data_IF_416427278544
#
_entry.id   IF_416427278544
#
_cell.length_a   1.000
_cell.length_b   1.000
_cell.length_c   1.000
_cell.angle_alpha   90.00
_cell.angle_beta   90.00
_cell.angle_gamma   90.00
#
_symmetry.space_group_name_H-M   'P 1'
#
loop_
_entity.id
_entity.type
_entity.pdbx_description
1 polymer ?
#
# COMPACT_ATOMS: atom_id res chain seq x y z
N UNK A 1 -7.87 3.16 25.23
CA UNK A 1 -7.21 3.96 24.37
C UNK A 1 -7.34 2.46 23.04
N UNK A 2 -8.03 3.40 21.63
CA UNK A 2 -7.58 2.56 20.44
C UNK A 2 -5.97 2.80 20.36
N UNK A 3 -5.71 1.55 20.69
CA UNK A 3 -4.25 1.07 19.77
C UNK A 3 -3.80 2.11 18.75
N UNK A 4 -2.93 2.70 18.01
CA UNK A 4 -2.68 3.22 16.57
C UNK A 4 -1.98 2.29 16.26
N UNK A 5 -2.81 1.27 15.76
CA UNK A 5 -2.11 -0.03 14.74
C UNK A 5 -0.57 0.67 14.15
N UNK A 6 0.14 0.22 14.33
CA UNK A 6 1.50 1.31 13.74
C UNK A 6 1.38 -0.15 12.41
N UNK A 7 1.40 0.23 11.54
CA UNK A 7 1.17 0.05 10.38
C UNK A 7 2.74 -0.62 9.77
N UNK A 8 2.63 -1.92 9.38
CA UNK A 8 4.15 -2.83 8.87
C UNK A 8 4.33 -2.50 7.43
N UNK A 9 5.41 -2.41 7.07
CA UNK A 9 6.36 -2.05 6.07
C UNK A 9 5.66 -3.14 4.65
N UNK A 10 5.76 -4.41 4.89
CA UNK A 10 4.25 -5.23 4.05
C UNK A 10 3.53 -4.41 3.37
N UNK A 11 2.55 -4.15 4.59
CA UNK A 11 1.03 -3.01 4.52
C UNK A 11 1.60 -2.13 3.30
N UNK A 12 2.81 -1.81 3.37
CA UNK A 12 3.17 -0.27 2.61
C UNK A 12 3.36 -0.60 1.29
N UNK A 13 4.01 -2.02 1.35
CA UNK A 13 4.44 -2.02 -0.23
C UNK A 13 3.21 -2.48 -1.02
N UNK A 14 2.30 -3.19 -0.21
CA UNK A 14 1.17 -3.54 -0.98
C UNK A 14 0.28 -2.23 -1.03
N UNK A 15 -0.05 -1.40 -0.25
CA UNK A 15 -0.97 -0.21 -0.26
C UNK A 15 -0.01 0.54 -2.10
N UNK A 16 0.97 0.60 -1.59
CA UNK A 16 1.73 1.03 -2.74
C UNK A 16 1.47 0.48 -4.67
N UNK A 17 1.69 -1.26 -4.39
CA UNK A 17 1.25 -1.75 -5.45
C UNK A 17 -0.42 -1.34 -5.33
N UNK A 18 -1.02 -1.18 -4.63
CA UNK A 18 -2.39 -1.35 -5.13
C UNK A 18 -3.16 0.53 -5.58
N UNK A 19 -1.65 1.30 -5.46
CA UNK A 19 -1.54 2.65 -5.84
C UNK A 19 -1.36 2.90 -7.38
N UNK A 20 -0.56 2.03 -7.88
CA UNK A 20 -0.10 1.81 -8.87
C UNK A 20 -1.07 1.17 -10.36
N UNK A 21 -1.42 -0.25 -9.46
CA UNK A 21 -2.13 -0.80 -10.51
C UNK A 21 -3.67 -1.43 -9.99
N UNK A 22 -3.90 -0.94 -8.47
CA UNK A 22 -5.03 -1.85 -8.36
C UNK A 22 -4.93 -2.99 -7.98
N UNK A 23 -6.14 -3.75 -7.87
CA UNK A 23 -6.43 -5.31 -8.12
C UNK A 23 -6.41 -5.76 -9.41
N UNK A 24 -6.16 -4.88 -10.35
CA UNK A 24 -5.94 -5.34 -11.78
C UNK A 24 -5.44 -6.92 -12.23
N UNK A 25 -4.18 -7.04 -11.80
CA UNK A 25 -3.35 -8.12 -12.22
C UNK A 25 -3.16 -8.60 -10.93
N UNK A 26 -3.55 -8.76 -9.55
CA UNK A 26 -3.20 -9.79 -8.78
C UNK A 26 -5.12 -10.31 -8.24
N UNK A 27 -4.74 -11.58 -8.16
CA UNK A 27 -6.17 -12.76 -7.49
C UNK A 27 -6.39 -12.34 -6.28
N UNK A 28 -7.31 -10.88 -5.84
CA UNK A 28 -7.34 -10.72 -4.14
C UNK A 28 -8.17 -9.22 -4.79
N UNK A 29 -9.04 -9.24 -4.30
CA UNK A 29 -10.34 -7.60 -3.92
C UNK A 29 -9.20 -6.83 -3.28
N UNK A 30 -10.01 -5.74 -2.96
CA UNK A 30 -9.49 -4.71 -1.83
C UNK A 30 -9.97 -5.65 -0.39
N UNK A 31 -11.33 -6.14 -0.28
CA UNK A 31 -12.07 -6.92 0.77
C UNK A 31 -11.19 -7.72 1.27
N UNK A 32 -10.63 -8.77 0.00
CA UNK A 32 -9.81 -9.42 0.69
C UNK A 32 -8.54 -9.56 1.24
N UNK A 33 -7.71 -8.02 0.18
CA UNK A 33 -6.05 -7.79 1.20
C UNK A 33 -6.55 -7.06 2.22
N UNK A 34 -8.01 -6.01 2.54
CA UNK A 34 -8.17 -5.71 3.45
C UNK A 34 -8.30 -6.75 5.06
N UNK A 35 -8.80 -7.79 4.73
CA UNK A 35 -8.93 -8.73 5.89
C UNK A 35 -7.77 -9.48 5.99
N UNK A 36 -7.02 -10.10 5.07
CA UNK A 36 -5.34 -10.77 4.99
C UNK A 36 -4.36 -9.84 6.34
N UNK A 37 -4.58 -8.17 5.78
CA UNK A 37 -3.36 -7.28 6.34
C UNK A 37 -4.17 -7.08 7.80
N UNK A 38 -5.49 -7.45 8.05
CA UNK A 38 -6.14 -6.94 9.62
C UNK A 38 -6.74 -5.46 9.68
N UNK A 39 -6.74 -5.02 8.61
CA UNK A 39 -7.11 -3.64 8.82
C UNK A 39 -8.55 -3.21 7.58
N UNK A 40 -8.97 -2.35 8.39
CA UNK A 40 -10.85 -2.03 7.10
C UNK A 40 -10.18 -1.73 5.78
N UNK A 41 -10.99 -1.56 4.97
CA UNK A 41 -10.95 -0.96 3.48
C UNK A 41 -10.46 0.15 3.68
N UNK A 42 -11.33 1.41 4.47
CA UNK A 42 -11.11 2.73 4.34
C UNK A 42 -9.50 2.82 5.48
N UNK A 43 -9.05 2.45 5.74
CA UNK A 43 -7.59 2.13 6.61
C UNK A 43 -6.53 1.89 5.04
N UNK A 44 -7.07 0.91 4.07
CA UNK A 44 -5.79 0.71 3.27
C UNK A 44 -6.43 1.55 1.80
N UNK A 45 -8.00 2.53 1.97
CA UNK A 45 -7.67 3.45 1.23
C UNK A 45 -6.98 4.59 1.14
N UNK A 46 -7.34 4.86 2.36
CA UNK A 46 -6.39 6.26 3.43
C UNK A 46 -4.55 6.08 2.96
N UNK A 47 -4.11 4.80 3.26
CA UNK A 47 -2.83 4.24 3.11
C UNK A 47 -2.64 4.52 1.47
N UNK A 48 -3.51 4.07 0.28
CA UNK A 48 -3.00 4.62 -1.06
C UNK A 48 -3.04 6.06 -1.03
N UNK A 49 -3.86 6.78 -0.52
CA UNK A 49 -3.81 8.36 -0.40
C UNK A 49 -2.74 8.69 -0.37
N UNK A 50 -2.13 8.49 0.60
CA UNK A 50 -0.10 8.56 1.28
C UNK A 50 0.14 8.73 -0.09
N UNK A 51 0.41 7.31 -0.66
CA UNK A 51 1.48 7.28 -2.24
C UNK A 51 1.02 8.65 -3.18
N UNK A 52 -0.52 8.83 -3.28
CA UNK A 52 -1.10 9.75 -3.89
C UNK A 52 -0.23 10.85 -3.25
N UNK A 53 -0.16 11.14 -2.19
CA UNK A 53 0.13 12.54 -1.87
C UNK A 53 2.11 12.99 -2.33
N UNK A 54 2.32 11.96 -2.27
CA UNK A 54 3.85 12.04 -2.42
C UNK A 54 4.27 11.61 -4.02
N UNK A 55 2.99 11.11 -5.19
CA UNK A 55 3.60 11.01 -6.39
C UNK A 55 3.08 12.56 -7.17
N UNK A 56 2.29 13.05 -6.87
CA UNK A 56 1.12 14.01 -7.25
C UNK A 56 1.27 15.26 -6.41
N UNK A 57 1.58 15.39 -5.28
CA UNK A 57 1.83 15.93 -4.41
C UNK A 57 -0.02 16.43 -3.43
N UNK A 58 -0.98 15.56 -4.06
CA UNK A 58 -2.25 16.22 -3.88
C UNK A 58 -2.71 14.30 -2.97
N UNK A 59 -2.82 15.05 -1.65
CA UNK A 59 -3.62 14.26 -0.56
C UNK A 59 -3.38 14.57 0.39
N UNK A 60 -3.09 13.87 1.85
CA UNK A 60 -2.83 13.91 3.22
C UNK A 60 -1.46 14.31 3.24
N UNK A 61 -1.42 15.76 3.59
CA UNK A 61 -0.39 16.34 4.03
C UNK A 61 0.64 15.98 4.74
N UNK A 62 0.68 14.64 6.13
CA UNK A 62 1.24 14.57 6.58
C UNK A 62 1.73 12.97 6.68
N UNK A 63 2.52 12.64 5.24
CA UNK A 63 2.68 11.32 5.04
C UNK A 63 4.09 10.66 6.37
N UNK A 64 3.92 9.35 6.44
CA UNK A 64 4.81 8.77 7.35
C UNK A 64 6.30 8.77 6.81
N UNK A 65 7.48 8.72 7.33
CA UNK A 65 8.35 8.69 7.09
C UNK A 65 8.99 7.22 6.22
N UNK A 66 8.07 6.03 6.78
CA UNK A 66 8.13 4.62 6.72
C UNK A 66 7.72 4.69 5.31
N UNK A 67 6.56 4.87 4.65
CA UNK A 67 5.50 5.58 3.50
C UNK A 67 6.95 6.04 2.14
N UNK A 68 7.36 7.29 3.01
CA UNK A 68 8.30 8.16 1.80
C UNK A 68 9.45 7.08 1.28
N UNK A 69 9.84 6.14 2.63
CA UNK A 69 11.02 5.14 2.60
C UNK A 69 10.77 3.76 1.13
N UNK A 70 9.21 3.43 1.15
CA UNK A 70 8.60 2.39 0.40
C UNK A 70 8.85 2.94 -0.66
N UNK A 71 8.08 4.59 -1.43
CA UNK A 71 7.74 4.99 -2.30
C UNK A 71 9.04 5.19 -3.06
N UNK A 72 10.60 5.94 -2.12
CA UNK A 72 11.56 6.22 -2.93
C UNK A 72 12.32 4.65 -2.84
N UNK A 73 12.37 3.37 -2.20
CA UNK A 73 12.51 2.51 -2.73
C UNK A 73 12.16 1.39 -3.67
N UNK A 74 10.74 2.16 -3.88
CA UNK A 74 10.02 0.96 -5.11
C UNK A 74 9.30 1.69 -6.44
N UNK A 75 9.92 3.25 -6.07
CA UNK A 75 9.38 4.15 -7.32
C UNK A 75 9.57 3.50 -9.04
N UNK A 76 10.80 2.88 -8.85
CA UNK A 76 11.20 2.68 -9.90
C UNK A 76 11.05 1.16 -10.60
N UNK A 77 10.69 0.26 -9.09
CA UNK A 77 10.52 -1.12 -9.64
C UNK A 77 9.51 -1.72 -11.25
N UNK A 78 9.99 -2.51 -11.68
CA UNK A 78 9.41 -3.21 -12.44
C UNK A 78 7.67 -3.79 -11.99
N UNK A 79 7.15 -3.86 -13.22
CA UNK A 79 5.71 -4.01 -12.57
C UNK A 79 5.34 -5.65 -12.60
N UNK A 80 6.25 -6.52 -12.82
CA UNK A 80 6.48 -7.84 -12.80
C UNK A 80 7.06 -8.07 -11.79
N UNK A 81 8.23 -8.03 -11.48
CA UNK A 81 8.74 -7.75 -10.10
C UNK A 81 7.95 -7.73 -9.32
N UNK A 82 7.12 -6.48 -9.30
CA UNK A 82 6.23 -6.20 -7.97
C UNK A 82 5.19 -6.83 -7.56
N UNK A 83 4.45 -7.30 -8.55
CA UNK A 83 3.31 -7.89 -8.50
C UNK A 83 3.68 -9.08 -7.87
N UNK A 84 4.75 -10.31 -8.68
CA UNK A 84 5.16 -11.04 -7.64
C UNK A 84 5.91 -10.93 -6.20
N UNK A 85 6.35 -9.96 -6.18
CA UNK A 85 6.55 -9.54 -4.48
C UNK A 85 5.52 -9.76 -3.44
N UNK A 86 4.45 -8.69 -4.49
CA UNK A 86 2.32 -8.39 -3.57
C UNK A 86 2.23 -9.88 -3.19
N UNK A 87 2.03 -10.65 -4.47
CA UNK A 87 1.96 -12.00 -4.62
C UNK A 87 2.11 -12.42 -3.12
N UNK A 88 3.72 -12.59 -2.93
CA UNK A 88 4.24 -13.44 -1.80
C UNK A 88 3.81 -12.24 -0.31
N UNK A 89 3.73 -11.38 -0.39
CA UNK A 89 3.11 -10.92 0.80
C UNK A 89 1.68 -11.43 1.21
N UNK A 90 0.89 -11.79 0.50
CA UNK A 90 -0.66 -11.81 0.55
C UNK A 90 -1.07 -13.10 0.54
N UNK A 91 0.11 -14.06 -0.03
CA UNK A 91 -0.02 -15.38 0.34
C UNK A 91 -0.12 -15.88 1.57
#
# INVERSE_FOLDING_TARGET
MKQRHKWSIADDIIAFYLYRYSTKDINYTYDEISNRLGMSIDSLKMRKANYKSLDKGIGLPDVSKQTDKVFEFFKNIDHTEFRIMVEKLLA
#
